data_IF_751957110714
#
_entry.id   IF_751957110714
#
_cell.length_a   1.000
_cell.length_b   1.000
_cell.length_c   1.000
_cell.angle_alpha   90.00
_cell.angle_beta   90.00
_cell.angle_gamma   90.00
#
_symmetry.space_group_name_H-M   'P 1'
#
loop_
_entity.id
_entity.type
_entity.pdbx_description
1 polymer ?
#
# COMPACT_ATOMS: atom_id res chain seq x y z
N UNK A 1 -19.25 17.60 -8.33
CA UNK A 1 -19.27 16.74 -6.94
C UNK A 1 -19.23 15.37 -7.98
N UNK A 2 -18.54 14.94 -8.23
CA UNK A 2 -18.07 13.59 -9.50
C UNK A 2 -16.51 13.28 -8.85
N UNK A 3 -16.05 13.85 -8.30
CA UNK A 3 -14.66 13.23 -8.44
C UNK A 3 -14.40 12.43 -7.47
N UNK A 4 -15.63 12.54 -6.15
CA UNK A 4 -15.09 12.09 -5.03
C UNK A 4 -16.00 10.59 -5.39
N UNK A 5 -16.58 10.31 -6.40
CA UNK A 5 -16.73 8.89 -6.62
C UNK A 5 -15.81 8.12 -7.79
N UNK A 6 -14.88 8.09 -7.80
CA UNK A 6 -13.50 7.47 -8.68
C UNK A 6 -12.37 7.43 -7.42
N UNK A 7 -12.89 7.19 -6.37
CA UNK A 7 -11.56 6.78 -5.90
C UNK A 7 -11.56 5.08 -5.79
N UNK A 8 -12.22 4.55 -6.22
CA UNK A 8 -12.18 3.06 -6.53
C UNK A 8 -11.36 3.03 -7.52
N UNK A 9 -10.13 3.64 -8.13
CA UNK A 9 -9.59 3.30 -9.63
C UNK A 9 -8.53 2.40 -8.30
N UNK A 10 -8.51 1.27 -9.46
CA UNK A 10 -7.63 0.33 -9.11
C UNK A 10 -6.25 0.67 -9.19
N UNK A 11 -5.69 1.62 -7.77
CA UNK A 11 -4.63 1.82 -7.74
C UNK A 11 -3.56 0.86 -7.39
N UNK A 12 -3.60 -0.22 -7.75
CA UNK A 12 -2.96 -1.59 -7.23
C UNK A 12 -1.40 -1.60 -7.58
N UNK A 13 -1.10 -0.94 -8.63
CA UNK A 13 0.39 -0.38 -8.81
C UNK A 13 1.36 0.50 -8.34
N UNK A 14 0.27 1.69 -7.44
CA UNK A 14 0.77 2.06 -6.67
C UNK A 14 0.69 2.18 -5.26
N UNK A 15 -0.25 1.39 -4.82
CA UNK A 15 -0.13 0.69 -3.18
C UNK A 15 0.85 -0.51 -3.51
N UNK A 16 1.64 -1.12 -4.30
CA UNK A 16 3.05 -1.61 -4.66
C UNK A 16 3.74 -1.09 -4.83
N UNK A 17 3.21 0.23 -5.43
CA UNK A 17 5.00 0.70 -5.22
C UNK A 17 5.12 1.74 -3.50
N UNK A 18 3.53 2.01 -3.44
CA UNK A 18 3.97 2.67 -1.87
C UNK A 18 4.32 1.84 -0.86
N UNK A 19 4.00 0.45 -1.06
CA UNK A 19 4.33 -0.69 -0.11
C UNK A 19 6.07 -0.82 -0.04
N UNK A 20 6.65 -1.28 -1.26
CA UNK A 20 7.98 -0.95 -1.21
C UNK A 20 8.73 0.03 -0.56
N UNK A 21 8.70 1.57 -0.97
CA UNK A 21 8.77 2.59 -0.47
C UNK A 21 8.70 2.14 1.27
N UNK A 22 7.51 1.94 1.58
CA UNK A 22 7.64 1.87 3.33
C UNK A 22 8.20 0.61 3.94
N UNK A 23 8.67 -0.24 3.09
CA UNK A 23 9.11 -1.52 3.66
C UNK A 23 10.50 -0.74 3.76
N UNK A 24 11.07 -0.26 2.43
CA UNK A 24 12.52 0.52 2.21
C UNK A 24 12.75 1.38 3.91
N UNK A 25 11.48 2.21 4.41
CA UNK A 25 11.35 2.87 5.18
C UNK A 25 11.81 2.71 6.49
N UNK A 26 10.69 1.68 6.45
CA UNK A 26 11.23 0.53 7.77
C UNK A 26 12.19 0.09 8.39
N UNK A 27 13.28 -0.20 7.51
CA UNK A 27 14.80 -0.89 7.61
C UNK A 27 15.73 0.35 7.68
N UNK A 28 15.60 1.67 6.96
CA UNK A 28 16.36 2.61 7.24
C UNK A 28 15.87 3.83 8.11
N UNK A 29 14.81 3.71 8.87
CA UNK A 29 14.53 4.03 10.16
C UNK A 29 15.31 3.99 11.73
N UNK A 30 15.46 5.21 11.85
CA UNK A 30 17.11 5.20 13.02
C UNK A 30 16.05 5.53 14.07
N UNK A 31 14.68 5.51 14.25
CA UNK A 31 14.00 5.42 15.30
C UNK A 31 13.09 4.03 15.42
N UNK A 32 12.78 3.45 16.25
CA UNK A 32 11.70 1.70 16.24
C UNK A 32 9.96 2.34 16.57
N UNK A 33 9.96 3.42 16.73
CA UNK A 33 8.67 3.53 16.75
C UNK A 33 8.33 3.98 15.03
N UNK A 34 9.46 4.89 14.31
CA UNK A 34 9.25 5.06 13.34
C UNK A 34 9.12 3.90 11.81
N UNK A 35 9.83 2.93 12.44
CA UNK A 35 9.82 1.78 12.07
C UNK A 35 8.86 0.84 11.90
N UNK A 36 8.40 0.84 13.02
CA UNK A 36 6.97 -0.08 13.27
C UNK A 36 5.55 0.73 12.62
N UNK A 37 5.82 2.27 12.30
CA UNK A 37 4.79 2.61 11.45
C UNK A 37 4.92 2.72 9.94
N UNK A 38 6.16 2.90 9.45
CA UNK A 38 6.29 2.42 7.91
C UNK A 38 5.91 0.91 8.32
N UNK A 39 6.35 -0.15 8.98
CA UNK A 39 6.10 -1.35 8.81
C UNK A 39 4.76 -1.70 8.78
N UNK A 40 3.75 -1.08 9.43
CA UNK A 40 2.55 -0.89 9.19
C UNK A 40 1.66 -0.76 7.94
N UNK A 41 2.07 0.58 7.50
CA UNK A 41 1.90 1.00 6.53
C UNK A 41 2.39 0.14 5.03
N UNK A 42 3.33 -0.29 5.04
CA UNK A 42 3.98 -1.83 5.00
C UNK A 42 2.90 -3.03 4.16
N UNK A 43 2.18 -3.31 5.37
CA UNK A 43 1.45 -4.50 5.52
C UNK A 43 -0.11 -4.44 4.88
N UNK A 44 -0.61 -3.31 5.13
CA UNK A 44 -1.88 -2.73 5.13
C UNK A 44 -2.19 -2.43 3.49
N UNK A 45 -1.18 -1.63 2.82
CA UNK A 45 -0.37 -1.45 1.29
C UNK A 45 -0.65 -2.69 0.82
N UNK A 46 0.11 -4.04 0.80
CA UNK A 46 0.47 -4.92 0.41
C UNK A 46 -0.68 -6.15 0.38
N UNK A 47 -1.42 -6.07 1.77
CA UNK A 47 -2.60 -6.35 2.23
C UNK A 47 -3.70 -6.23 1.05
N UNK A 48 -3.79 -4.61 0.60
CA UNK A 48 -4.85 -4.33 -0.21
C UNK A 48 -4.44 -5.12 -1.11
N UNK A 49 -3.12 -4.61 -2.04
CA UNK A 49 -2.64 -5.51 -3.01
C UNK A 49 -3.25 -6.88 -3.58
N UNK A 50 -3.24 -7.55 -2.39
CA UNK A 50 -3.60 -8.69 -2.35
C UNK A 50 -5.05 -9.53 -2.50
N UNK A 51 -6.07 -8.29 -1.96
CA UNK A 51 -6.54 -8.89 -1.71
C UNK A 51 -7.48 -7.91 -3.51
N UNK A 52 -6.93 -6.60 -3.92
CA UNK A 52 -7.21 -6.78 -5.12
C UNK A 52 -7.33 -7.99 -6.13
N UNK A 53 -6.34 -8.43 -6.18
CA UNK A 53 -5.12 -9.90 -6.99
C UNK A 53 -6.26 -10.85 -6.55
N UNK A 54 -6.38 -11.39 -5.54
CA UNK A 54 -7.45 -12.09 -5.51
C UNK A 54 -9.26 -11.84 -5.69
N UNK A 55 -9.27 -10.88 -5.76
CA UNK A 55 -10.75 -10.70 -6.58
C UNK A 55 -10.62 -10.60 -7.74
N UNK A 56 -10.00 -11.07 -8.65
CA UNK A 56 -9.39 -11.92 -10.07
C UNK A 56 -10.00 -10.79 -10.95
N UNK A 57 -9.60 -9.56 -11.23
CA UNK A 57 -8.78 -9.04 -12.10
C UNK A 57 -8.53 -9.74 -12.96
N UNK A 58 -9.13 -10.22 -13.47
CA UNK A 58 -8.71 -11.04 -15.26
C UNK A 58 -8.68 -9.65 -16.11
N UNK A 59 -7.87 -9.11 -15.98
CA UNK A 59 -7.33 -8.32 -17.44
C UNK A 59 -7.41 -9.19 -18.22
#
# INVERSE_FOLDING_TARGET
>A
MEEERAMTRNDTPYLSDRSFVEAVRAIQADHPAAAAVHQEMCLLYTGRVLADLLRGRRG
#
